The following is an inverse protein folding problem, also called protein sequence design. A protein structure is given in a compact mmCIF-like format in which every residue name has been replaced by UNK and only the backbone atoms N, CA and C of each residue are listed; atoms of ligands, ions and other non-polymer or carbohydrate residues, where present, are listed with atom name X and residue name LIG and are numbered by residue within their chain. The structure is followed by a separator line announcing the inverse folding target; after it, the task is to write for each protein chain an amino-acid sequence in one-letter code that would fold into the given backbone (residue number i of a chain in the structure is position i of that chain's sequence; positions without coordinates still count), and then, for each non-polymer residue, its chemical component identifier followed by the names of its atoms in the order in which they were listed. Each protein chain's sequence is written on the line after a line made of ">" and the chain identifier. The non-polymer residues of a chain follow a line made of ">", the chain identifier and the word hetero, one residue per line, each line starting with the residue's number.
data_IF_816087548364
#
_entry.id   IF_816087548364
#
_cell.length_a   1.000
_cell.length_b   1.000
_cell.length_c   1.000
_cell.angle_alpha   90.00
_cell.angle_beta   90.00
_cell.angle_gamma   90.00
#
_symmetry.space_group_name_H-M   'P 1'
#
loop_
_entity.id
_entity.type
_entity.pdbx_description
1 polymer ?
#
# COMPACT_ATOMS: atom_id res chain seq x y z
N UNK A 1 21.81 -11.56 5.60
CA UNK A 1 20.56 -10.57 5.13
C UNK A 1 19.51 -11.54 4.80
N UNK A 2 17.79 -10.86 4.82
CA UNK A 2 16.73 -11.99 4.36
C UNK A 2 16.96 -12.41 3.00
N UNK A 3 16.56 -14.08 2.84
CA UNK A 3 16.70 -14.07 1.48
C UNK A 3 15.47 -13.43 0.60
N UNK A 4 13.99 -13.43 0.84
CA UNK A 4 12.84 -12.96 0.75
C UNK A 4 13.23 -11.07 0.13
N UNK A 5 12.87 -11.10 -1.09
CA UNK A 5 12.95 -9.93 -1.88
C UNK A 5 11.57 -9.14 -1.52
N UNK A 6 11.46 -7.74 -1.28
CA UNK A 6 10.22 -7.26 -1.47
C UNK A 6 10.31 -6.20 -2.85
N UNK A 7 9.16 -5.26 -2.82
CA UNK A 7 8.56 -4.40 -3.59
C UNK A 7 8.44 -3.63 -1.93
N UNK A 8 9.52 -1.76 -2.02
CA UNK A 8 8.41 -1.14 -1.54
C UNK A 8 7.29 -0.18 -2.08
N UNK A 9 6.43 0.44 -1.45
CA UNK A 9 5.19 1.20 -2.15
C UNK A 9 5.59 2.38 -1.73
N UNK A 10 5.21 3.68 -2.86
CA UNK A 10 4.85 4.96 -1.83
C UNK A 10 3.09 5.26 -2.06
N UNK A 11 2.78 5.81 -1.49
CA UNK A 11 1.33 6.53 -1.25
C UNK A 11 0.94 7.91 -1.58
N UNK A 12 0.73 8.43 -2.03
CA UNK A 12 0.34 10.07 -2.40
C UNK A 12 -1.23 9.90 -1.63
N UNK A 13 -1.55 10.76 -0.96
CA UNK A 13 -3.02 11.21 -0.39
C UNK A 13 -2.99 12.39 -0.23
N UNK A 14 -4.33 12.67 -0.67
CA UNK A 14 -4.73 13.98 -1.30
C UNK A 14 -5.93 14.13 -0.43
N UNK A 15 -6.02 15.00 0.58
CA UNK A 15 -7.65 15.50 1.16
C UNK A 15 -7.94 16.70 0.10
N UNK A 16 -9.49 16.48 -0.68
CA UNK A 16 -10.02 16.98 -1.68
C UNK A 16 -11.31 17.74 -0.78
N UNK A 17 -11.74 19.06 -1.49
CA UNK A 17 -12.98 19.65 -1.15
C UNK A 17 -14.08 18.99 -1.99
N UNK A 18 -14.04 18.37 -2.65
CA UNK A 18 -15.04 17.73 -3.88
C UNK A 18 -14.35 16.19 -4.45
N UNK A 19 -15.16 15.06 -4.71
CA UNK A 19 -14.72 13.89 -5.48
C UNK A 19 -13.84 14.18 -6.94
N UNK A 20 -13.00 13.24 -6.87
CA UNK A 20 -11.90 12.91 -8.09
C UNK A 20 -13.04 12.44 -9.37
N UNK A 21 -13.76 11.53 -8.83
CA UNK A 21 -13.93 10.46 -9.17
C UNK A 21 -15.84 9.70 -8.45
N UNK A 22 -16.62 9.12 -9.18
CA UNK A 22 -17.63 8.45 -8.05
C UNK A 22 -17.31 6.72 -7.76
N UNK A 23 -15.86 6.54 -8.37
CA UNK A 23 -15.68 4.84 -7.86
C UNK A 23 -14.98 5.26 -6.43
N UNK A 24 -15.01 4.22 -5.75
CA UNK A 24 -13.82 3.56 -4.62
C UNK A 24 -12.56 3.46 -5.15
N UNK A 25 -12.40 2.61 -5.95
CA UNK A 25 -10.98 1.75 -6.60
C UNK A 25 -10.69 1.85 -7.78
N UNK A 26 -10.18 2.00 -8.54
CA UNK A 26 -9.61 2.35 -10.04
C UNK A 26 -8.08 1.54 -10.04
N UNK A 27 -8.26 0.41 -10.72
CA UNK A 27 -6.64 -0.14 -11.16
C UNK A 27 -6.12 0.87 -12.22
N UNK A 28 -5.11 1.08 -12.64
CA UNK A 28 -4.62 1.67 -13.94
C UNK A 28 -3.37 0.64 -14.38
N UNK A 29 -3.73 -0.02 -15.36
CA UNK A 29 -2.87 -0.87 -16.62
C UNK A 29 -2.24 -0.42 -17.48
N UNK A 30 -2.03 0.99 -17.47
CA UNK A 30 -1.12 1.92 -18.62
C UNK A 30 0.15 1.85 -17.89
N UNK A 31 1.20 1.79 -18.78
CA UNK A 31 2.71 1.41 -18.18
C UNK A 31 3.08 3.30 -17.85
N UNK A 32 2.17 4.16 -18.50
CA UNK A 32 2.75 5.76 -18.60
C UNK A 32 1.93 6.46 -16.87
N UNK A 33 1.12 5.80 -16.58
CA UNK A 33 1.02 6.35 -15.40
C UNK A 33 1.84 6.05 -13.94
N UNK A 34 2.41 6.90 -13.39
CA UNK A 34 3.25 6.78 -12.12
C UNK A 34 2.73 6.49 -10.70
N UNK A 35 1.54 5.62 -10.46
CA UNK A 35 1.21 5.02 -10.18
C UNK A 35 0.34 3.91 -10.59
N UNK A 36 0.03 2.68 -9.85
CA UNK A 36 -0.65 1.63 -10.49
C UNK A 36 -2.26 1.42 -9.60
N UNK A 37 -2.61 2.57 -8.79
CA UNK A 37 -3.74 2.09 -8.13
C UNK A 37 -4.44 3.57 -8.01
N UNK A 38 -5.73 3.98 -7.86
CA UNK A 38 -6.38 5.27 -7.42
C UNK A 38 -7.24 4.56 -6.82
N UNK A 39 -7.33 4.56 -4.99
CA UNK A 39 -8.70 4.41 -3.86
C UNK A 39 -9.40 6.12 -3.45
N UNK A 40 -10.39 6.58 -4.27
CA UNK A 40 -11.39 7.51 -3.12
C UNK A 40 -11.66 6.92 -2.49
N UNK A 41 -11.50 6.69 -1.23
CA UNK A 41 -11.43 6.25 0.11
C UNK A 41 -13.26 6.29 0.53
N UNK A 42 -13.53 7.72 0.49
CA UNK A 42 -14.70 8.55 0.98
C UNK A 42 -15.75 7.88 0.09
N UNK A 43 -15.24 7.45 -1.29
CA UNK A 43 -16.59 6.61 -2.46
C UNK A 43 -17.08 5.60 -1.20
N UNK A 44 -16.52 5.02 -0.47
CA UNK A 44 -16.89 4.07 0.23
C UNK A 44 -17.50 3.58 1.68
N UNK A 45 -17.26 5.18 2.32
CA UNK A 45 -17.85 5.23 3.38
C UNK A 45 -19.09 6.90 3.89
N UNK A 46 -19.99 6.85 4.71
CA UNK A 46 -20.28 8.30 5.14
C UNK A 46 -19.70 9.28 5.14
N UNK A 47 -19.83 10.45 4.31
CA UNK A 47 -18.91 11.78 4.10
C UNK A 47 -18.94 12.40 5.54
N UNK A 48 -20.17 12.34 6.41
CA UNK A 48 -20.18 12.92 7.61
C UNK A 48 -19.25 12.14 8.52
N UNK A 49 -18.26 11.14 8.49
CA UNK A 49 -17.54 10.52 9.07
C UNK A 49 -15.52 11.88 8.79
N UNK A 50 -15.73 11.89 7.63
CA UNK A 50 -14.74 12.75 7.00
C UNK A 50 -14.92 14.19 7.25
N UNK A 51 -16.16 15.08 7.62
CA UNK A 51 -16.50 16.14 7.12
C UNK A 51 -16.75 16.91 6.46
N UNK A 52 -17.15 16.00 5.50
CA UNK A 52 -17.10 16.34 3.92
C UNK A 52 -16.03 16.49 3.38
N UNK A 53 -15.04 16.12 3.76
CA UNK A 53 -13.57 16.13 3.36
C UNK A 53 -13.24 15.43 2.34
N UNK A 54 -13.13 14.87 0.99
CA UNK A 54 -12.52 14.20 -0.31
C UNK A 54 -11.52 13.62 0.21
N UNK A 55 -11.35 11.92 0.34
CA UNK A 55 -9.57 11.20 0.83
C UNK A 55 -9.33 10.29 -0.04
N UNK A 56 -8.36 11.05 -0.69
CA UNK A 56 -8.01 9.98 -2.23
C UNK A 56 -6.82 9.62 -1.75
N UNK A 57 -5.99 8.58 -2.20
CA UNK A 57 -4.65 7.91 -2.37
C UNK A 57 -4.34 7.89 -3.34
N UNK A 58 -3.22 7.56 -4.43
CA UNK A 58 -2.37 6.69 -5.21
C UNK A 58 -0.98 6.09 -5.07
N UNK A 59 -1.43 5.25 -4.88
CA UNK A 59 -0.10 3.80 -4.48
C UNK A 59 0.08 3.25 -5.69
N UNK A 60 1.53 3.00 -5.82
CA UNK A 60 2.77 2.68 -6.43
C UNK A 60 3.56 1.82 -6.24
N UNK A 61 3.52 0.29 -6.07
CA UNK A 61 4.52 -0.72 -5.87
C UNK A 61 6.26 -0.23 -7.05
N UNK A 62 7.09 0.25 -5.96
CA UNK A 62 8.40 -0.24 -6.76
C UNK A 62 9.69 -0.20 -6.36
N UNK A 63 10.86 -0.26 -7.08
CA UNK A 63 11.97 -0.86 -5.88
C UNK A 63 12.52 0.68 -5.28
N UNK A 64 13.15 0.41 -4.16
CA UNK A 64 13.68 1.29 -3.43
C UNK A 64 15.09 2.58 -4.09
N UNK A 65 15.26 2.22 -4.91
CA UNK A 65 16.39 2.45 -5.78
C UNK A 65 15.89 3.42 -7.00
N UNK A 66 14.27 3.46 -7.37
CA UNK A 66 13.69 4.42 -8.40
C UNK A 66 13.74 5.84 -7.49
N UNK A 67 13.64 6.84 -8.25
CA UNK A 67 13.81 8.45 -7.85
C UNK A 67 12.35 8.82 -7.12
N UNK A 68 10.91 8.19 -7.56
CA UNK A 68 9.81 8.35 -7.22
C UNK A 68 9.91 7.51 -5.73
N UNK A 69 10.36 6.48 -5.24
CA UNK A 69 10.73 6.48 -3.92
C UNK A 69 11.09 7.57 -2.90
N UNK A 70 11.84 8.85 -3.46
CA UNK A 70 12.55 9.76 -2.38
C UNK A 70 11.92 11.06 -2.85
N UNK A 71 10.84 11.35 -3.63
CA UNK A 71 10.53 12.19 -3.99
C UNK A 71 9.98 12.83 -2.97
N UNK A 72 9.65 14.27 -2.41
CA UNK A 72 8.78 15.30 -1.52
C UNK A 72 7.36 14.98 -2.05
N UNK A 73 6.00 15.24 -1.15
CA UNK A 73 4.57 15.31 -1.46
C UNK A 73 4.87 16.49 -2.25
N UNK A 74 5.58 16.94 -2.60
CA UNK A 74 5.04 18.20 -3.83
C UNK A 74 5.56 17.23 -5.02
N UNK A 75 7.37 16.95 -5.09
CA UNK A 75 7.08 16.33 -6.49
C UNK A 75 6.84 15.32 -7.04
N UNK A 76 5.80 14.32 -6.05
CA UNK A 76 5.16 13.49 -5.92
C UNK A 76 3.98 13.83 -6.78
N UNK A 77 3.43 15.02 -6.13
CA UNK A 77 2.32 15.46 -6.40
C UNK A 77 1.90 16.32 -7.93
N UNK A 78 3.57 16.87 -7.97
CA UNK A 78 3.56 17.48 -9.53
C UNK A 78 3.98 16.11 -10.25
N UNK A 79 4.65 15.13 -10.01
CA UNK A 79 4.45 14.29 -11.13
C UNK A 79 3.24 13.39 -11.35
N UNK A 80 2.12 13.51 -10.48
CA UNK A 80 1.46 12.45 -10.74
C UNK A 80 -0.27 14.07 -11.36
N UNK A 81 0.15 14.84 -10.96
CA UNK A 81 -0.51 15.94 -11.62
C UNK A 81 -1.45 16.04 -12.87
N UNK A 82 -0.53 15.69 -14.61
CA UNK A 82 -1.06 15.50 -15.31
C UNK A 82 -1.24 14.21 -15.41
N UNK A 83 -1.51 13.11 -14.88
CA UNK A 83 -2.25 11.98 -15.34
C UNK A 83 -3.53 12.15 -14.08
N UNK A 84 -3.91 13.13 -12.92
CA UNK A 84 -4.69 13.10 -12.27
C UNK A 84 -6.04 13.38 -13.17
N UNK A 85 -5.50 14.67 -14.16
CA UNK A 85 -6.14 15.74 -15.50
C UNK A 85 -6.84 14.53 -16.23
N UNK A 86 -5.80 13.27 -16.18
CA UNK A 86 -6.09 12.61 -17.23
C UNK A 86 -7.61 11.19 -17.22
N UNK A 87 -7.57 11.49 -15.63
CA UNK A 87 -8.21 10.80 -14.75
C UNK A 87 -9.99 12.08 -15.00
N UNK A 88 -9.82 12.79 -14.70
CA UNK A 88 -10.53 13.88 -14.07
C UNK A 88 -10.48 14.85 -15.02
N UNK A 89 -10.80 15.69 -16.38
CA UNK A 89 -10.52 16.72 -17.08
C UNK A 89 -10.82 18.05 -16.45
N UNK A 90 -11.78 17.83 -15.62
CA UNK A 90 -12.36 18.97 -14.56
C UNK A 90 -11.59 19.36 -13.39
N UNK A 91 -10.76 18.36 -13.16
CA UNK A 91 -9.84 18.75 -11.63
C UNK A 91 -8.91 19.72 -11.92
N UNK A 92 -8.53 20.40 -10.98
CA UNK A 92 -7.75 21.85 -10.80
C UNK A 92 -7.02 21.98 -9.20
N UNK A 93 -6.16 21.78 -9.36
CA UNK A 93 -5.12 21.86 -8.38
C UNK A 93 -5.46 22.71 -6.65
N UNK A 94 -6.54 23.51 -7.15
CA UNK A 94 -7.35 24.53 -6.24
C UNK A 94 -8.40 23.74 -5.49
N UNK A 95 -8.76 22.27 -5.60
CA UNK A 95 -9.27 21.47 -5.23
C UNK A 95 -8.83 20.98 -3.89
N UNK A 96 -7.48 20.76 -3.99
CA UNK A 96 -6.47 19.96 -3.33
C UNK A 96 -6.82 20.54 -1.80
N UNK A 97 -6.65 20.39 -0.87
CA UNK A 97 -6.34 20.74 1.14
C UNK A 97 -5.24 20.13 1.72
N UNK A 98 -5.03 19.25 1.96
CA UNK A 98 -3.78 18.53 1.95
C UNK A 98 -3.13 17.75 1.00
N UNK A 99 -1.87 17.22 1.60
CA UNK A 99 -0.70 16.63 0.58
C UNK A 99 -0.94 15.52 1.82
N UNK A 100 0.01 14.08 1.93
CA UNK A 100 0.64 13.92 2.25
C UNK A 100 1.43 12.70 1.85
N UNK A 101 2.46 12.17 1.81
CA UNK A 101 3.17 10.91 1.19
C UNK A 101 3.47 10.04 2.35
N UNK A 102 3.29 8.84 2.08
CA UNK A 102 3.76 7.64 2.80
C UNK A 102 4.32 6.47 2.29
N UNK A 103 5.67 6.05 2.86
CA UNK A 103 6.54 4.84 2.11
C UNK A 103 6.16 3.99 3.27
N UNK A 104 6.92 2.46 2.42
CA UNK A 104 7.04 1.42 3.27
C UNK A 104 8.08 0.57 2.49
N UNK A 105 9.13 0.36 2.58
CA UNK A 105 10.21 -0.68 1.98
C UNK A 105 9.86 -1.52 1.57
N UNK A 106 9.35 -2.32 2.71
CA UNK A 106 8.89 -3.84 3.07
C UNK A 106 7.61 -4.18 2.36
N UNK A 107 7.13 -3.58 1.53
CA UNK A 107 5.53 -3.47 1.49
C UNK A 107 4.68 -4.66 0.68
N UNK A 108 5.49 -5.20 -0.44
CA UNK A 108 4.74 -6.40 -1.06
C UNK A 108 6.56 -7.45 -0.83
N UNK A 109 6.22 -9.08 -0.41
CA UNK A 109 7.12 -9.87 -0.96
C UNK A 109 7.12 -10.26 -2.06
N UNK A 110 7.89 -10.28 -3.01
CA UNK A 110 8.16 -11.02 -4.09
C UNK A 110 8.42 -12.31 -3.90
N UNK A 111 7.40 -13.37 -4.43
CA UNK A 111 7.29 -14.49 -4.15
C UNK A 111 7.62 -15.32 -5.73
N UNK A 112 8.97 -15.23 -5.43
CA UNK A 112 9.29 -16.53 -6.70
C UNK A 112 9.60 -17.76 -6.63
N UNK A 113 9.99 -18.32 -7.87
CA UNK A 113 10.25 -19.67 -7.62
C UNK A 113 10.70 -20.36 -6.49
N UNK A 114 10.33 -21.40 -6.00
CA UNK A 114 10.81 -21.90 -4.81
C UNK A 114 10.92 -21.36 -3.62
N UNK A 115 9.43 -20.52 -3.18
CA UNK A 115 9.33 -19.45 -2.27
C UNK A 115 9.03 -20.02 -0.67
N UNK A 116 8.78 -21.31 -0.54
CA UNK A 116 8.70 -22.23 0.22
C UNK A 116 9.77 -22.57 0.81
N UNK A 117 10.29 -23.14 -0.03
CA UNK A 117 12.07 -23.49 0.57
C UNK A 117 12.97 -21.93 1.68
N UNK A 118 12.07 -20.99 1.42
CA UNK A 118 12.92 -19.61 1.61
C UNK A 118 11.82 -18.87 2.71
N UNK A 119 10.82 -19.65 2.91
CA UNK A 119 9.70 -19.63 3.97
C UNK A 119 10.12 -19.29 5.50
N UNK A 120 10.26 -18.18 5.93
CA UNK A 120 11.40 -18.21 7.59
C UNK A 120 9.61 -18.77 8.61
N UNK A 121 10.38 -19.83 9.33
CA UNK A 121 9.66 -20.33 10.48
C UNK A 121 8.87 -19.64 11.17
N UNK A 122 8.00 -19.67 12.52
CA UNK A 122 7.62 -19.15 13.09
C UNK A 122 8.39 -18.88 14.32
N UNK A 123 8.85 -20.01 14.43
CA UNK A 123 10.00 -20.08 15.61
C UNK A 123 11.25 -19.54 15.52
N UNK A 124 12.20 -18.47 16.07
CA UNK A 124 13.34 -18.20 16.29
C UNK A 124 14.29 -18.79 16.77
N UNK A 125 15.40 -18.65 16.60
CA UNK A 125 16.78 -18.57 17.31
C UNK A 125 16.93 -18.43 18.87
N UNK A 126 16.34 -17.29 18.99
CA UNK A 126 16.16 -16.64 20.91
C UNK A 126 14.42 -17.14 21.26
N UNK A 127 14.93 -18.06 22.29
CA UNK A 127 14.31 -18.33 23.27
C UNK A 127 13.33 -17.49 23.32
N UNK A 128 11.54 -17.99 23.08
CA UNK A 128 10.48 -16.97 23.31
C UNK A 128 10.55 -15.49 22.42
N UNK A 129 11.24 -15.67 21.42
CA UNK A 129 10.89 -14.91 20.53
C UNK A 129 9.79 -16.00 19.27
N UNK A 130 8.94 -15.20 18.78
CA UNK A 130 8.20 -15.96 17.46
C UNK A 130 8.35 -14.99 16.68
N UNK A 131 8.09 -14.75 15.46
CA UNK A 131 8.45 -14.17 14.43
C UNK A 131 6.62 -14.27 13.38
N UNK A 132 6.46 -13.32 13.37
CA UNK A 132 5.20 -13.52 12.70
C UNK A 132 4.83 -11.91 11.36
N UNK A 133 5.15 -12.10 10.16
CA UNK A 133 5.20 -11.33 8.92
C UNK A 133 4.72 -11.31 7.68
N UNK A 134 4.34 -10.51 6.58
CA UNK A 134 3.06 -10.37 5.76
C UNK A 134 3.91 -11.72 4.48
N UNK A 135 5.31 -11.89 5.08
CA UNK A 135 6.14 -12.67 4.14
C UNK A 135 5.56 -13.97 4.27
N UNK A 136 5.22 -14.31 5.90
CA UNK A 136 5.09 -16.25 5.63
C UNK A 136 3.15 -16.17 5.42
N UNK A 137 2.44 -15.39 4.57
CA UNK A 137 1.16 -15.37 4.06
C UNK A 137 1.44 -15.55 2.62
N UNK A 138 1.56 -17.13 2.60
CA UNK A 138 1.97 -18.07 1.46
C UNK A 138 0.90 -18.83 1.43
N UNK A 139 0.14 -19.51 0.30
CA UNK A 139 0.37 -18.91 -0.69
C UNK A 139 -0.94 -17.50 -1.07
N UNK A 140 -1.36 -17.39 -0.31
CA UNK A 140 -2.14 -15.88 -0.33
C UNK A 140 -1.46 -14.50 -0.40
N UNK A 141 -2.31 -13.88 -0.82
CA UNK A 141 -1.85 -12.48 -0.69
C UNK A 141 -2.16 -11.72 0.62
N UNK A 142 -1.49 -10.60 0.87
CA UNK A 142 -0.95 -9.79 2.02
C UNK A 142 -2.58 -9.20 2.69
N UNK A 143 -3.72 -9.96 2.88
CA UNK A 143 -4.48 -9.67 3.47
C UNK A 143 -4.51 -9.42 4.89
N UNK A 144 -5.59 -8.88 5.24
CA UNK A 144 -5.31 -8.65 6.75
C UNK A 144 -6.02 -9.85 7.64
N UNK A 145 -6.61 -10.31 7.12
CA UNK A 145 -7.35 -11.84 7.72
C UNK A 145 -6.44 -12.69 8.08
N UNK A 146 -5.70 -12.58 6.83
CA UNK A 146 -4.37 -13.96 6.98
C UNK A 146 -3.34 -13.47 7.86
N UNK A 147 -2.90 -12.17 8.24
CA UNK A 147 -2.37 -11.79 9.30
C UNK A 147 -2.95 -12.02 10.44
N UNK A 148 -4.26 -12.05 10.92
CA UNK A 148 -4.78 -12.01 11.83
C UNK A 148 -4.71 -13.63 12.03
N UNK A 149 -5.09 -14.75 11.17
CA UNK A 149 -4.82 -15.95 11.11
C UNK A 149 -3.42 -16.40 11.57
N UNK A 150 -2.58 -15.74 10.99
CA UNK A 150 -1.37 -16.24 11.42
C UNK A 150 -0.88 -15.66 12.69
N UNK A 151 -1.16 -14.70 13.36
CA UNK A 151 -1.40 -14.35 14.80
C UNK A 151 -1.76 -15.25 15.98
N UNK A 152 -3.18 -15.70 15.39
CA UNK A 152 -3.63 -16.88 15.76
C UNK A 152 -2.84 -18.34 15.99
N UNK A 153 -2.38 -18.46 14.94
CA UNK A 153 -1.71 -20.13 14.58
C UNK A 153 -0.20 -20.02 15.77
N UNK A 154 0.54 -18.78 15.81
CA UNK A 154 1.87 -18.53 16.64
C UNK A 154 1.39 -18.29 17.92
N UNK A 155 0.44 -17.49 18.31
CA UNK A 155 -0.72 -17.90 19.69
C UNK A 155 -0.70 -19.44 20.10
N UNK A 156 -1.63 -20.11 19.50
CA UNK A 156 -2.09 -21.74 19.55
C UNK A 156 -0.64 -22.12 20.20
N UNK A 157 0.40 -21.92 19.06
CA UNK A 157 1.86 -23.11 18.70
C UNK A 157 2.67 -22.64 20.04
N UNK A 158 2.61 -21.12 20.85
CA UNK A 158 2.80 -20.62 22.11
C UNK A 158 2.36 -21.55 23.35
N UNK A 159 0.86 -21.90 23.22
CA UNK A 159 -0.13 -22.14 24.44
C UNK A 159 0.49 -23.81 24.59
N UNK A 160 0.17 -24.33 24.06
CA UNK A 160 -0.10 -25.67 23.64
C UNK A 160 1.24 -26.88 22.70
N UNK A 161 2.42 -26.29 22.88
CA UNK A 161 3.25 -27.05 21.63
C UNK A 161 4.57 -26.47 22.46
#
# INVERSE_FOLDING_TARGET
>A
MSAIKYKAVVCLLLELDRPLSDLYWTNISSTDFPFGVVVEHTNCFDDEKYNGKKVIYFSKYLNTDQELYHFSEEHLLNSFLPYITKINPKFETSWIRDIKAFRDEYAQPIMKTNYLNILPDFQTPIKNLYLGTIAQIYPEDRGLNYSVRLGNRIANHIIYD
#
